data_IF_385034636240
#
_entry.id   IF_385034636240
#
_cell.length_a   1.000
_cell.length_b   1.000
_cell.length_c   1.000
_cell.angle_alpha   90.00
_cell.angle_beta   90.00
_cell.angle_gamma   90.00
#
_symmetry.space_group_name_H-M   'P 1'
#
loop_
_entity.id
_entity.type
_entity.pdbx_description
1 polymer ?
#
# COMPACT_ATOMS: atom_id res chain seq x y z
N UNK A 1 11.30 12.42 0.60
CA UNK A 1 12.37 13.21 0.53
C UNK A 1 11.10 14.50 0.65
N UNK A 2 9.51 14.80 0.86
CA UNK A 2 8.78 15.20 0.74
C UNK A 2 8.68 15.95 2.34
N UNK A 3 8.81 15.40 3.72
CA UNK A 3 8.20 15.50 4.71
C UNK A 3 9.51 16.66 5.33
N UNK A 4 11.04 16.21 4.79
CA UNK A 4 12.29 17.01 5.19
C UNK A 4 12.01 18.42 4.68
N UNK A 5 11.89 18.36 3.61
CA UNK A 5 11.83 19.55 2.34
C UNK A 5 10.66 20.54 2.98
N UNK A 6 9.75 20.19 3.36
CA UNK A 6 8.37 20.53 4.18
C UNK A 6 8.80 21.58 5.54
N UNK A 7 9.59 20.27 6.15
CA UNK A 7 10.14 20.99 7.78
C UNK A 7 11.30 22.03 7.43
N UNK A 8 11.76 22.26 6.53
CA UNK A 8 12.61 23.30 6.28
C UNK A 8 12.33 24.43 5.68
N UNK A 9 11.22 24.05 4.99
CA UNK A 9 10.61 25.27 4.54
C UNK A 9 9.56 25.75 5.57
N UNK A 10 9.61 25.40 6.59
CA UNK A 10 8.30 26.01 8.07
C UNK A 10 9.37 26.82 8.44
N UNK A 11 10.75 26.25 8.75
CA UNK A 11 12.04 26.86 9.59
C UNK A 11 12.34 27.76 8.95
N UNK A 12 12.14 27.44 7.63
CA UNK A 12 12.58 29.05 7.01
C UNK A 12 11.76 30.31 6.72
N UNK A 13 10.06 29.86 7.29
CA UNK A 13 9.16 30.91 6.79
C UNK A 13 8.64 31.11 5.41
N UNK A 14 8.85 29.97 4.66
CA UNK A 14 8.07 29.57 3.49
C UNK A 14 7.00 29.23 3.38
N UNK A 15 6.65 27.85 4.49
CA UNK A 15 5.90 27.34 4.20
C UNK A 15 4.81 27.39 5.13
N UNK A 16 3.34 27.08 5.36
CA UNK A 16 2.84 26.74 6.56
C UNK A 16 3.11 25.67 7.34
N UNK A 17 3.29 25.54 8.44
CA UNK A 17 3.18 24.62 9.71
C UNK A 17 2.11 23.10 9.65
N UNK A 18 1.30 23.67 9.51
CA UNK A 18 -0.19 23.48 10.08
C UNK A 18 -0.82 22.49 9.19
N UNK A 19 -0.59 22.90 7.52
CA UNK A 19 -0.86 22.50 6.53
C UNK A 19 0.28 22.20 4.95
N UNK A 20 0.47 21.05 4.71
CA UNK A 20 2.10 20.52 3.67
C UNK A 20 0.65 21.63 2.25
N UNK A 21 2.23 21.84 1.51
CA UNK A 21 1.66 22.10 0.23
C UNK A 21 0.99 21.45 -0.28
N UNK A 22 0.57 21.29 -1.37
CA UNK A 22 -0.25 20.57 -2.58
C UNK A 22 1.19 20.18 -3.33
N UNK A 23 1.67 19.23 -3.06
CA UNK A 23 2.42 18.54 -3.82
C UNK A 23 2.26 17.85 -4.81
N UNK A 24 2.36 17.85 -6.37
CA UNK A 24 2.32 17.59 -7.10
C UNK A 24 2.31 15.93 -6.69
N UNK A 25 1.41 15.38 -7.77
CA UNK A 25 1.34 13.66 -8.06
C UNK A 25 2.39 13.38 -8.16
N UNK A 26 3.04 12.17 -7.67
CA UNK A 26 3.88 11.35 -8.72
C UNK A 26 3.23 11.16 -10.08
N UNK A 27 4.47 11.12 -10.91
CA UNK A 27 3.56 10.48 -11.92
C UNK A 27 3.85 9.03 -12.16
N UNK A 28 2.72 8.52 -11.48
CA UNK A 28 2.27 6.81 -11.35
C UNK A 28 1.75 6.38 -12.92
N UNK A 29 2.28 5.46 -13.06
CA UNK A 29 1.71 4.14 -14.60
C UNK A 29 1.12 3.16 -13.58
N UNK A 30 0.14 2.48 -14.26
CA UNK A 30 -0.82 1.71 -13.86
C UNK A 30 -0.13 0.49 -14.55
N UNK A 31 0.31 -0.32 -14.06
CA UNK A 31 0.55 -1.49 -14.58
C UNK A 31 -0.22 -2.60 -14.50
N UNK A 32 -0.76 -3.00 -15.54
CA UNK A 32 -2.02 -4.22 -15.44
C UNK A 32 -0.88 -5.57 -15.40
N UNK A 33 -1.37 -6.57 -14.55
CA UNK A 33 -0.85 -7.63 -14.64
C UNK A 33 -1.58 -8.89 -16.15
N UNK A 34 -0.90 -9.30 -16.89
CA UNK A 34 -1.23 -9.83 -17.85
C UNK A 34 -2.31 -11.30 -17.40
N UNK A 35 -3.14 -11.92 -18.05
CA UNK A 35 -3.48 -13.32 -17.44
C UNK A 35 -2.67 -14.57 -16.91
N UNK A 36 -1.24 -14.52 -17.10
CA UNK A 36 -0.66 -15.39 -16.79
C UNK A 36 -0.32 -14.89 -15.16
N UNK A 37 -0.09 -13.51 -15.23
CA UNK A 37 0.69 -13.12 -14.18
C UNK A 37 -0.71 -12.74 -13.35
N UNK A 38 -1.62 -12.43 -13.43
CA UNK A 38 -3.49 -12.53 -12.84
C UNK A 38 -3.44 -14.04 -12.06
N UNK A 39 -3.18 -15.29 -12.84
CA UNK A 39 -3.43 -16.63 -12.73
C UNK A 39 -2.40 -17.15 -11.39
N UNK A 40 -0.80 -16.91 -11.89
CA UNK A 40 0.17 -16.99 -11.01
C UNK A 40 -0.12 -16.34 -9.27
N UNK A 41 -0.89 -14.96 -9.73
CA UNK A 41 -0.42 -14.33 -8.22
C UNK A 41 -1.59 -14.63 -7.52
N UNK A 42 -2.94 -15.08 -7.87
CA UNK A 42 -4.25 -16.14 -7.73
C UNK A 42 -3.95 -17.57 -6.80
N UNK A 43 -2.66 -18.12 -7.42
CA UNK A 43 -2.18 -19.48 -7.45
C UNK A 43 -1.37 -19.06 -6.01
N UNK A 44 -0.87 -18.46 -5.90
CA UNK A 44 0.49 -18.07 -4.70
C UNK A 44 -0.52 -17.65 -3.53
N UNK A 45 -1.58 -16.79 -4.19
CA UNK A 45 -2.12 -16.32 -2.51
C UNK A 45 -3.41 -17.41 -1.50
N UNK A 46 -3.69 -18.44 -2.96
CA UNK A 46 -4.65 -19.68 -2.77
C UNK A 46 -3.72 -20.65 -1.82
N UNK A 47 -2.54 -21.15 -2.22
CA UNK A 47 -1.44 -21.66 -1.64
C UNK A 47 -0.69 -21.56 -0.27
N UNK A 48 -0.83 -20.05 -0.27
CA UNK A 48 -0.63 -19.16 1.11
C UNK A 48 -1.88 -19.50 2.27
N UNK A 49 -3.11 -18.91 1.42
CA UNK A 49 -4.04 -19.18 2.44
C UNK A 49 -4.48 -20.70 2.79
N UNK A 50 -3.88 -21.91 2.14
CA UNK A 50 -4.42 -23.18 1.91
C UNK A 50 -3.13 -23.80 3.61
N UNK A 51 -2.03 -23.34 3.49
CA UNK A 51 -0.81 -23.30 4.50
C UNK A 51 -0.99 -22.68 5.81
N UNK A 52 -1.82 -21.62 5.27
CA UNK A 52 -1.92 -20.70 6.82
C UNK A 52 -2.97 -21.48 7.49
N UNK A 53 -4.27 -21.74 7.36
CA UNK A 53 -5.35 -22.49 7.78
C UNK A 53 -4.77 -24.01 8.07
N UNK A 54 -4.05 -24.99 7.27
CA UNK A 54 -3.80 -25.97 7.98
C UNK A 54 -2.49 -25.49 9.58
N UNK A 55 -1.78 -24.73 9.19
CA UNK A 55 -0.65 -24.44 10.37
C UNK A 55 -1.93 -23.44 11.36
N UNK A 56 -2.42 -22.52 11.24
CA UNK A 56 -2.40 -21.58 12.14
C UNK A 56 -4.08 -21.28 12.12
N UNK A 57 -5.04 -21.97 12.25
CA UNK A 57 -6.38 -21.90 11.89
C UNK A 57 -6.61 -20.63 12.83
N UNK A 58 -7.79 -19.95 12.21
CA UNK A 58 -8.27 -19.03 12.52
C UNK A 58 -6.94 -17.42 12.56
N UNK A 59 -6.21 -17.81 12.19
CA UNK A 59 -5.04 -16.54 11.94
C UNK A 59 -5.53 -15.21 11.82
N UNK A 60 -6.79 -15.00 11.26
CA UNK A 60 -7.40 -13.73 10.66
C UNK A 60 -8.80 -13.34 11.21
N UNK A 61 -9.23 -14.37 12.01
CA UNK A 61 -10.83 -14.67 12.66
C UNK A 61 -11.70 -15.26 11.46
N UNK A 62 -12.50 -15.28 11.67
CA UNK A 62 -13.78 -15.73 11.16
C UNK A 62 -13.84 -14.53 9.89
N UNK A 63 -13.53 -15.43 8.44
CA UNK A 63 -14.46 -13.78 7.24
C UNK A 63 -15.67 -13.56 7.88
N UNK A 64 -15.76 -12.29 8.06
CA UNK A 64 -16.96 -11.36 8.23
C UNK A 64 -18.19 -12.03 6.71
N UNK A 65 -19.28 -12.55 7.49
CA UNK A 65 -20.37 -12.35 5.96
C UNK A 65 -20.40 -11.08 5.28
N UNK A 66 -20.56 -10.94 4.04
CA UNK A 66 -20.54 -10.00 2.92
C UNK A 66 -22.53 -10.06 3.15
#
# INVERSE_FOLDING_TARGET
ARQAAWALGVHEGRLDAARPPAWQGAAAQVIEADEEERLVGAAVRQQYTAVREETHPGAFGERAPL
#
